data_IF_472287785372
#
_entry.id   IF_472287785372
#
_cell.length_a   1.000
_cell.length_b   1.000
_cell.length_c   1.000
_cell.angle_alpha   90.00
_cell.angle_beta   90.00
_cell.angle_gamma   90.00
#
_symmetry.space_group_name_H-M   'P 1'
#
loop_
_entity.id
_entity.type
_entity.pdbx_description
1 polymer ?
#
# COMPACT_ATOMS: atom_id res chain seq x y z
N UNK A 1 11.80 -18.27 -44.06
CA UNK A 1 11.32 -17.30 -43.77
C UNK A 1 11.05 -17.36 -42.16
N UNK A 2 11.84 -17.51 -40.90
CA UNK A 2 11.97 -17.41 -39.62
C UNK A 2 10.78 -16.84 -38.90
N UNK A 3 9.28 -17.91 -38.75
CA UNK A 3 8.22 -17.71 -37.55
C UNK A 3 8.67 -17.00 -36.50
N UNK A 4 8.83 -16.19 -35.97
CA UNK A 4 8.79 -15.69 -34.66
C UNK A 4 7.17 -15.93 -34.02
N UNK A 5 7.31 -17.30 -33.48
CA UNK A 5 6.40 -17.45 -32.72
C UNK A 5 6.66 -16.52 -31.35
N UNK A 6 5.63 -16.06 -31.04
CA UNK A 6 5.50 -15.10 -29.84
C UNK A 6 5.00 -15.94 -28.74
N UNK A 7 6.14 -16.03 -27.71
CA UNK A 7 5.85 -16.44 -26.66
C UNK A 7 4.58 -16.62 -25.62
N UNK A 8 4.33 -17.50 -25.67
CA UNK A 8 2.96 -17.82 -24.84
C UNK A 8 2.80 -16.65 -23.54
N UNK A 9 2.37 -15.82 -23.24
CA UNK A 9 2.15 -14.81 -21.99
C UNK A 9 1.28 -15.60 -21.24
N UNK A 10 1.89 -16.37 -20.53
CA UNK A 10 1.29 -17.00 -19.03
C UNK A 10 1.26 -15.80 -18.06
N UNK A 11 -0.20 -15.87 -17.87
CA UNK A 11 -0.51 -14.78 -16.59
C UNK A 11 0.20 -15.00 -15.61
N UNK A 12 0.55 -14.06 -14.60
CA UNK A 12 1.44 -13.97 -13.42
C UNK A 12 -0.26 -14.98 -12.33
N UNK A 13 0.34 -15.79 -11.52
CA UNK A 13 -0.32 -15.99 -10.64
C UNK A 13 -0.76 -14.64 -10.13
N UNK A 14 -2.08 -15.28 -9.81
CA UNK A 14 -3.39 -14.51 -9.00
C UNK A 14 -2.37 -14.54 -7.53
N UNK A 15 -1.72 -15.30 -6.82
CA UNK A 15 -0.73 -15.28 -5.27
C UNK A 15 -0.12 -14.00 -5.54
N UNK A 16 0.85 -14.08 -6.43
CA UNK A 16 1.72 -13.50 -6.74
C UNK A 16 1.10 -11.79 -6.95
N UNK A 17 0.34 -11.76 -7.77
CA UNK A 17 -0.01 -10.51 -8.06
C UNK A 17 -1.12 -9.86 -6.18
N UNK A 18 -1.33 -10.86 -5.81
CA UNK A 18 -1.79 -9.87 -4.34
C UNK A 18 -0.51 -9.82 -3.51
N UNK A 19 0.16 -10.76 -3.10
CA UNK A 19 1.34 -10.41 -2.62
C UNK A 19 2.51 -9.38 -3.18
N UNK A 20 2.54 -9.15 -4.62
CA UNK A 20 2.90 -7.59 -5.09
C UNK A 20 1.89 -6.42 -4.28
N UNK A 21 0.61 -5.74 -4.41
CA UNK A 21 -0.17 -5.49 -4.29
C UNK A 21 -0.17 -4.97 -2.83
N UNK A 22 -0.15 -5.99 -1.52
CA UNK A 22 0.34 -5.86 0.05
C UNK A 22 1.28 -5.14 -0.44
N UNK A 23 2.57 -5.88 -0.51
CA UNK A 23 3.84 -5.29 -0.50
C UNK A 23 4.09 -4.21 -0.90
N UNK A 24 3.34 -3.59 -1.98
CA UNK A 24 3.57 -2.10 -2.30
C UNK A 24 2.46 -0.98 -1.46
N UNK A 25 1.25 -1.56 -1.01
CA UNK A 25 0.64 -0.82 0.00
C UNK A 25 1.55 -0.63 1.41
N UNK A 26 2.54 -1.85 1.91
CA UNK A 26 3.39 -1.24 3.02
C UNK A 26 4.37 -0.14 2.45
N UNK A 27 5.00 -0.67 1.26
CA UNK A 27 5.84 0.22 0.55
C UNK A 27 5.41 1.79 0.64
N UNK A 28 4.29 2.37 0.15
CA UNK A 28 3.51 3.27 0.56
C UNK A 28 3.39 3.99 1.55
N UNK A 29 2.92 3.59 2.43
CA UNK A 29 2.67 3.90 4.38
C UNK A 29 4.59 4.46 4.70
N UNK A 30 5.12 3.60 4.19
CA UNK A 30 6.72 3.86 4.60
C UNK A 30 7.13 5.03 3.58
N UNK A 31 6.95 5.67 2.73
CA UNK A 31 7.50 6.21 1.63
C UNK A 31 6.68 7.51 2.18
N UNK A 32 5.32 7.24 2.73
CA UNK A 32 5.02 8.03 3.23
C UNK A 32 5.29 8.90 4.62
N UNK A 33 5.99 8.38 5.42
CA UNK A 33 6.44 8.91 6.28
C UNK A 33 7.68 9.54 6.16
N UNK A 34 8.87 9.08 5.34
CA UNK A 34 9.99 9.18 4.27
C UNK A 34 9.80 10.83 4.15
N UNK A 35 8.30 11.16 3.55
CA UNK A 35 7.95 12.50 2.55
C UNK A 35 7.99 13.49 3.89
N UNK A 36 6.98 12.55 5.15
CA UNK A 36 7.05 13.73 6.42
C UNK A 36 7.47 14.11 7.06
N UNK A 37 8.97 13.05 7.04
CA UNK A 37 9.77 13.62 7.85
C UNK A 37 11.00 14.34 6.93
N UNK A 38 10.89 14.37 5.86
CA UNK A 38 11.50 15.19 4.86
C UNK A 38 11.12 16.88 4.71
N UNK A 39 9.72 16.86 5.19
CA UNK A 39 8.98 18.23 4.94
C UNK A 39 8.58 17.84 3.70
N UNK A 40 8.33 17.31 2.84
CA UNK A 40 7.29 16.61 1.40
C UNK A 40 6.41 16.77 1.72
N UNK A 41 5.35 17.71 2.17
CA UNK A 41 4.13 17.63 2.80
C UNK A 41 3.00 17.03 1.19
N UNK A 42 3.30 17.79 0.34
CA UNK A 42 2.16 17.98 -0.86
C UNK A 42 2.68 16.28 -1.29
N UNK A 43 3.81 16.28 -1.57
CA UNK A 43 4.17 14.67 -1.88
C UNK A 43 3.64 13.61 -1.00
N UNK A 44 3.83 13.76 -0.30
CA UNK A 44 2.85 12.78 1.46
C UNK A 44 1.76 12.68 1.46
N UNK A 45 1.12 13.76 1.31
CA UNK A 45 -0.55 13.62 1.48
C UNK A 45 -0.95 13.00 0.03
N UNK A 46 -0.27 13.45 -1.32
CA UNK A 46 -1.17 12.37 -2.34
C UNK A 46 -0.44 11.29 -2.65
N UNK A 47 0.33 10.66 -1.87
CA UNK A 47 0.76 9.49 -1.68
C UNK A 47 -0.42 8.53 -0.99
N UNK A 48 -1.11 9.31 0.51
CA UNK A 48 -1.54 8.87 1.47
C UNK A 48 -3.14 8.76 0.94
N UNK A 49 -3.40 9.44 0.08
CA UNK A 49 -4.98 9.23 -0.45
C UNK A 49 -4.44 7.97 -1.40
N UNK A 50 -3.36 8.25 -2.32
CA UNK A 50 -3.25 6.75 -3.05
C UNK A 50 -3.23 5.47 -2.55
N UNK A 51 -2.49 5.28 -1.08
CA UNK A 51 -2.86 4.58 -0.07
C UNK A 51 -4.09 4.43 0.37
N UNK A 52 -4.86 5.28 0.45
CA UNK A 52 -6.10 5.03 1.12
C UNK A 52 -7.15 4.07 -0.23
N UNK A 53 -6.85 4.84 -1.64
CA UNK A 53 -7.43 4.15 -2.51
C UNK A 53 -7.35 2.27 -2.41
N UNK A 54 -5.34 2.53 -2.86
CA UNK A 54 -5.33 0.69 -2.66
C UNK A 54 -6.21 -0.46 -2.00
N UNK A 55 -6.10 0.66 -0.46
CA UNK A 55 -6.60 -0.31 0.81
C UNK A 55 -8.43 -0.86 0.67
N UNK A 56 -9.11 0.55 -0.26
CA UNK A 56 -10.33 0.40 -0.05
C UNK A 56 -10.64 -0.95 -1.42
N UNK A 57 -9.54 -0.92 -2.55
CA UNK A 57 -9.71 -2.21 -3.60
C UNK A 57 -9.27 -3.47 -2.89
N UNK A 58 -8.84 -3.27 -1.99
CA UNK A 58 -8.02 -4.74 -0.66
C UNK A 58 -9.28 -5.11 -0.09
N UNK A 59 -10.13 -4.21 -0.02
CA UNK A 59 -10.93 -4.50 0.68
C UNK A 59 -11.16 -3.83 2.25
N UNK A 60 -9.83 -3.56 3.18
CA UNK A 60 -9.47 -2.97 4.08
C UNK A 60 -9.82 -1.73 4.55
N UNK A 61 -11.13 -1.56 4.54
CA UNK A 61 -11.78 -0.47 5.15
C UNK A 61 -12.00 0.39 6.03
N UNK A 62 -11.33 -0.67 7.57
CA UNK A 62 -11.00 0.37 8.49
C UNK A 62 -9.26 0.97 8.51
N UNK A 63 -8.68 0.37 7.85
CA UNK A 63 -7.24 0.60 7.53
C UNK A 63 -7.65 2.05 6.45
N UNK A 64 -8.22 1.67 5.11
CA UNK A 64 -8.98 3.18 4.23
C UNK A 64 -9.25 4.40 4.80
N UNK A 65 -9.75 4.06 6.07
CA UNK A 65 -10.71 4.85 6.88
C UNK A 65 -9.53 5.91 7.27
N UNK A 66 -8.78 5.26 7.91
CA UNK A 66 -7.78 5.71 8.69
C UNK A 66 -6.64 6.65 7.80
N UNK A 67 -6.14 5.67 6.88
CA UNK A 67 -5.23 6.74 5.27
C UNK A 67 -6.30 8.05 5.50
N UNK A 68 -7.03 7.82 5.20
CA UNK A 68 -8.48 9.03 4.59
C UNK A 68 -7.76 10.10 5.65
N UNK A 69 -8.21 10.23 6.91
CA UNK A 69 -7.94 10.65 7.76
C UNK A 69 -6.92 11.43 8.19
N UNK A 70 -5.92 10.57 8.01
CA UNK A 70 -4.22 11.25 8.05
C UNK A 70 -3.94 11.77 6.72
N UNK A 71 -4.41 11.43 5.37
CA UNK A 71 -4.14 12.47 4.75
C UNK A 71 -4.54 13.92 4.53
N UNK A 72 -5.74 13.96 5.26
CA UNK A 72 -7.07 15.12 5.96
C UNK A 72 -5.89 15.99 6.72
N UNK A 73 -5.41 15.11 7.77
CA UNK A 73 -4.19 15.93 8.68
C UNK A 73 -3.04 16.51 8.10
N UNK A 74 -2.77 15.85 7.10
CA UNK A 74 -1.38 16.10 6.56
C UNK A 74 -1.31 16.90 5.71
N UNK A 75 -2.85 17.43 4.93
CA UNK A 75 -3.08 18.66 4.23
C UNK A 75 -3.66 19.54 5.19
N UNK A 76 -3.98 19.80 6.46
CA UNK A 76 -4.54 21.02 6.96
C UNK A 76 -3.94 21.16 8.08
N UNK A 77 -2.54 20.26 8.74
CA UNK A 77 -1.90 20.58 9.67
C UNK A 77 -0.48 20.20 9.67
N UNK A 78 -0.15 19.32 8.13
CA UNK A 78 1.24 19.48 7.88
C UNK A 78 2.22 17.71 8.80
N UNK A 79 1.20 17.39 9.13
CA UNK A 79 1.82 15.96 10.37
C UNK A 79 0.65 15.07 10.11
N UNK A 80 1.36 14.16 10.86
CA UNK A 80 0.05 12.91 10.87
C UNK A 80 0.09 12.66 12.74
N UNK A 81 -1.02 12.27 12.63
CA UNK A 81 -1.23 11.42 14.02
C UNK A 81 -0.37 10.26 14.84
N UNK A 82 0.65 10.28 15.76
CA UNK A 82 0.89 9.22 16.62
C UNK A 82 0.48 7.63 16.40
N UNK A 83 -0.88 8.24 16.57
CA UNK A 83 -1.90 6.78 16.62
C UNK A 83 -2.14 6.52 14.97
N UNK A 84 -2.23 7.01 13.65
CA UNK A 84 -2.57 6.83 12.82
C UNK A 84 -1.35 6.77 12.16
N UNK A 85 -0.11 6.80 12.36
CA UNK A 85 1.05 6.32 11.75
C UNK A 85 1.48 5.08 12.65
N UNK A 86 1.26 4.52 13.96
CA UNK A 86 0.61 3.02 14.10
C UNK A 86 -0.06 2.56 13.89
N UNK A 87 -1.55 2.66 13.62
CA UNK A 87 -2.17 1.97 13.38
C UNK A 87 -2.11 1.50 11.73
N UNK A 88 -1.44 2.57 10.86
CA UNK A 88 -1.09 1.97 9.05
C UNK A 88 0.36 1.37 8.83
N UNK A 89 1.42 1.63 9.90
CA UNK A 89 2.14 0.60 10.07
C UNK A 89 2.04 -1.02 10.41
N UNK A 90 1.47 -0.50 10.96
CA UNK A 90 0.96 -2.63 12.00
C UNK A 90 -0.03 -2.72 11.30
N UNK A 91 -0.86 -2.26 10.82
CA UNK A 91 -1.76 -2.61 9.64
C UNK A 91 -1.53 -3.22 8.62
N UNK A 92 -0.32 -2.61 7.71
CA UNK A 92 -0.17 -2.82 6.53
C UNK A 92 0.87 -3.97 6.54
N UNK A 93 1.93 -3.93 7.64
CA UNK A 93 2.67 -5.19 7.83
C UNK A 93 1.68 -6.30 8.17
N UNK A 94 0.75 -6.51 8.84
CA UNK A 94 -0.75 -7.24 9.53
C UNK A 94 -0.66 -7.80 8.18
N UNK A 95 -0.86 -6.97 6.82
CA UNK A 95 -1.71 -7.45 5.70
C UNK A 95 -0.63 -8.27 5.24
N UNK A 96 0.78 -7.94 5.05
CA UNK A 96 1.56 -8.64 4.61
C UNK A 96 2.19 -10.03 4.84
N UNK A 97 1.91 -10.13 6.43
CA UNK A 97 2.30 -11.87 6.79
C UNK A 97 0.97 -12.12 6.67
N UNK A 98 -0.26 -11.84 6.38
CA UNK A 98 -1.55 -12.66 6.37
C UNK A 98 -1.41 -13.23 5.17
N UNK A 99 -0.74 -12.37 3.80
CA UNK A 99 -0.95 -12.75 2.54
C UNK A 99 0.28 -14.09 2.31
N UNK A 100 1.47 -13.52 3.15
CA UNK A 100 2.69 -14.36 3.03
C UNK A 100 1.97 -16.03 3.84
N UNK A 101 1.69 -16.22 5.03
CA UNK A 101 1.37 -16.99 5.39
C UNK A 101 0.21 -17.90 4.73
N UNK A 102 -0.62 -17.24 4.30
CA UNK A 102 -2.36 -17.79 3.23
C UNK A 102 -1.28 -18.91 1.94
N UNK A 103 -0.29 -18.10 1.65
CA UNK A 103 0.69 -18.72 0.12
C UNK A 103 1.89 -19.58 0.95
N UNK A 104 1.95 -20.09 2.04
CA UNK A 104 2.43 -20.99 2.85
C UNK A 104 2.02 -22.49 2.99
N UNK A 105 0.72 -22.78 2.89
CA UNK A 105 -0.09 -23.66 3.79
C UNK A 105 -0.66 -24.45 2.28
N UNK A 106 -0.12 -24.11 0.97
CA UNK A 106 -0.53 -25.09 0.05
C UNK A 106 0.63 -25.88 -1.00
#
# INVERSE_FOLDING_TARGET
MFVLTNPQQIPPSEKIVEAVRVLNMYEMNEKVLEEVDAGRLDVATKRMRHLTTRLLQAGQTQLAHQAHSEAERLENMGTMSMEGRKKLKYGTRALMNQTINLNAND
#
